data_IF_544302220927
#
_entry.id   IF_544302220927
#
_cell.length_a   1.000
_cell.length_b   1.000
_cell.length_c   1.000
_cell.angle_alpha   90.00
_cell.angle_beta   90.00
_cell.angle_gamma   90.00
#
_symmetry.space_group_name_H-M   'P 1'
#
loop_
_entity.id
_entity.type
_entity.pdbx_description
1 polymer ?
#
# COMPACT_ATOMS: atom_id res chain seq x y z
N UNK A 1 -6.59 6.39 -21.80
CA UNK A 1 -6.18 5.78 -23.17
C UNK A 1 -7.38 4.45 -23.80
N UNK A 2 -7.81 5.12 -24.52
CA UNK A 2 -9.31 3.89 -24.98
C UNK A 2 -8.97 2.93 -25.33
N UNK A 3 -9.40 1.81 -24.97
CA UNK A 3 -9.44 0.52 -25.41
C UNK A 3 -10.30 0.01 -25.63
N UNK A 4 -10.12 -1.28 -26.82
CA UNK A 4 -11.16 -1.66 -27.65
C UNK A 4 -10.77 -3.31 -27.85
N UNK A 5 -12.29 -3.71 -28.01
CA UNK A 5 -12.17 -5.10 -27.90
C UNK A 5 -12.84 -5.12 -29.43
N UNK A 6 -11.75 -6.11 -30.15
CA UNK A 6 -12.68 -7.28 -31.04
C UNK A 6 -13.83 -8.38 -31.23
N UNK A 7 -14.97 -7.47 -31.51
CA UNK A 7 -16.22 -9.28 -31.39
C UNK A 7 -16.41 -8.92 -32.86
N UNK A 8 -16.28 -10.72 -32.70
CA UNK A 8 -16.95 -10.71 -34.16
C UNK A 8 -18.43 -10.70 -34.24
N UNK A 9 -18.96 -10.17 -34.90
CA UNK A 9 -20.14 -9.95 -35.90
C UNK A 9 -20.69 -11.37 -36.45
N UNK A 10 -21.80 -12.12 -35.15
CA UNK A 10 -22.35 -14.02 -36.00
C UNK A 10 -23.04 -13.69 -37.19
N UNK A 11 -23.81 -12.22 -37.05
CA UNK A 11 -24.42 -12.18 -38.32
C UNK A 11 -23.62 -11.78 -39.58
N UNK A 12 -22.78 -10.93 -39.54
CA UNK A 12 -22.16 -10.27 -41.02
C UNK A 12 -20.97 -11.38 -41.17
N UNK A 13 -20.30 -11.45 -39.89
CA UNK A 13 -18.83 -12.08 -40.19
C UNK A 13 -18.02 -11.34 -39.95
N UNK A 14 -18.04 -9.63 -39.71
CA UNK A 14 -16.76 -9.10 -39.57
C UNK A 14 -16.71 -8.80 -38.15
N UNK A 15 -15.52 -8.31 -37.96
CA UNK A 15 -14.56 -8.38 -36.96
C UNK A 15 -15.00 -6.36 -36.32
N UNK A 16 -15.94 -6.08 -35.41
CA UNK A 16 -16.48 -4.97 -34.98
C UNK A 16 -15.03 -4.68 -34.06
N UNK A 17 -14.68 -3.61 -33.97
CA UNK A 17 -13.90 -2.71 -33.09
C UNK A 17 -14.45 -2.00 -32.39
N UNK A 18 -15.17 -2.12 -31.27
CA UNK A 18 -16.35 -1.81 -29.97
C UNK A 18 -15.10 -1.13 -28.92
N UNK A 19 -15.19 0.36 -29.07
CA UNK A 19 -14.94 1.05 -27.64
C UNK A 19 -15.24 0.71 -26.38
N UNK A 20 -14.70 -0.33 -25.74
CA UNK A 20 -14.78 -0.26 -24.27
C UNK A 20 -14.97 0.82 -23.56
N UNK A 21 -14.33 1.99 -23.52
CA UNK A 21 -14.26 2.92 -23.14
C UNK A 21 -12.92 3.24 -22.55
N UNK A 22 -12.64 4.32 -21.43
CA UNK A 22 -11.42 4.92 -20.82
C UNK A 22 -11.41 3.68 -19.91
N UNK A 23 -10.27 2.96 -19.61
CA UNK A 23 -10.02 2.07 -18.96
C UNK A 23 -8.72 2.49 -18.39
N UNK A 24 -8.78 3.02 -16.64
CA UNK A 24 -7.34 3.66 -16.67
C UNK A 24 -6.67 2.63 -15.35
N UNK A 25 -5.42 2.73 -15.11
CA UNK A 25 -4.72 2.33 -14.26
C UNK A 25 -4.76 2.59 -12.47
N UNK A 26 -4.70 2.28 -11.65
CA UNK A 26 -4.78 2.62 -10.43
C UNK A 26 -3.61 3.74 -10.21
N UNK A 27 -2.60 4.26 -10.89
CA UNK A 27 -1.91 5.47 -10.91
C UNK A 27 -2.46 6.44 -11.12
N UNK A 28 -2.86 5.92 -12.59
CA UNK A 28 -3.62 6.90 -13.47
C UNK A 28 -4.90 7.69 -12.42
N UNK A 29 -5.64 6.49 -12.17
CA UNK A 29 -6.92 7.47 -10.98
C UNK A 29 -6.50 8.05 -10.04
N UNK A 30 -5.07 7.98 -9.46
CA UNK A 30 -3.97 8.51 -8.39
C UNK A 30 -3.97 10.44 -8.83
N UNK A 31 -3.68 10.17 -9.92
CA UNK A 31 -3.00 11.31 -10.68
C UNK A 31 -4.34 11.83 -11.14
N UNK A 32 -5.44 11.56 -11.64
CA UNK A 32 -6.59 12.44 -12.06
C UNK A 32 -6.90 12.98 -10.69
N UNK A 33 -6.91 12.43 -9.32
CA UNK A 33 -7.61 12.83 -7.92
C UNK A 33 -6.41 13.63 -7.38
N UNK A 34 -5.15 13.88 -7.92
CA UNK A 34 -4.22 14.84 -7.31
C UNK A 34 -3.92 14.36 -6.13
N UNK A 35 -3.61 12.61 -6.20
CA UNK A 35 -3.14 11.65 -4.83
C UNK A 35 -1.71 10.51 -5.39
N UNK A 36 -0.89 10.99 -4.64
CA UNK A 36 0.05 9.74 -4.95
C UNK A 36 -0.30 8.13 -5.51
N UNK A 37 0.18 7.62 -5.80
CA UNK A 37 0.25 5.83 -6.14
C UNK A 37 -0.12 4.99 -5.00
N UNK A 38 0.57 5.53 -4.12
CA UNK A 38 0.58 4.74 -2.42
C UNK A 38 -0.77 4.66 -1.92
N UNK A 39 -1.12 6.07 -1.49
CA UNK A 39 -2.69 7.06 -1.40
C UNK A 39 -3.64 6.39 -1.69
N UNK A 40 -3.61 6.46 -3.17
CA UNK A 40 -4.63 6.00 -4.19
C UNK A 40 -4.73 4.43 -3.69
N UNK A 41 -3.85 3.68 -4.07
CA UNK A 41 -3.93 2.08 -3.13
C UNK A 41 -4.38 2.12 -1.58
N UNK A 42 -4.06 2.97 -0.69
CA UNK A 42 -4.37 2.72 0.79
C UNK A 42 -6.22 3.03 0.94
N UNK A 43 -6.39 4.19 0.02
CA UNK A 43 -8.14 4.35 -0.16
C UNK A 43 -8.88 3.70 -0.96
N UNK A 44 -8.11 2.83 -1.68
CA UNK A 44 -9.44 1.68 -2.53
C UNK A 44 -9.18 0.41 -1.25
N UNK A 45 -8.07 0.24 -0.72
CA UNK A 45 -8.13 -0.94 0.24
C UNK A 45 -9.40 -0.41 1.25
N UNK A 46 -9.53 1.11 2.10
CA UNK A 46 -10.48 1.15 3.05
C UNK A 46 -11.45 0.61 2.20
N UNK A 47 -11.94 1.62 0.90
CA UNK A 47 -13.57 1.32 0.15
C UNK A 47 -13.59 -0.25 -0.20
N UNK A 48 -12.65 -1.30 0.25
CA UNK A 48 -12.63 -2.72 0.10
C UNK A 48 -12.54 -2.85 -1.65
N UNK A 49 -12.35 -1.81 -2.64
CA UNK A 49 -12.37 -2.07 -3.60
C UNK A 49 -10.72 -2.68 -4.34
N UNK A 50 -10.35 -2.84 -3.45
CA UNK A 50 -8.58 -3.69 -3.60
C UNK A 50 -8.74 -4.45 -1.94
N UNK A 51 -8.27 -5.72 -2.36
CA UNK A 51 -7.53 -6.47 -1.45
C UNK A 51 -5.98 -7.24 -1.73
N UNK A 52 -5.52 -7.55 -0.58
CA UNK A 52 -4.23 -8.08 -0.44
C UNK A 52 -3.99 -9.61 -0.97
N UNK A 53 -3.47 -9.88 -1.62
CA UNK A 53 -3.18 -11.46 -2.57
C UNK A 53 -1.88 -11.67 -2.27
N UNK A 54 -1.97 -12.81 -1.95
CA UNK A 54 -0.06 -13.54 -1.52
C UNK A 54 -0.01 -13.37 -0.37
N UNK A 55 1.40 -13.67 0.14
CA UNK A 55 1.72 -13.65 1.44
C UNK A 55 3.02 -13.20 1.10
N UNK A 56 3.47 -12.11 2.33
CA UNK A 56 5.09 -11.75 2.54
C UNK A 56 6.29 -11.09 1.82
N UNK A 57 6.94 -11.76 0.60
CA UNK A 57 7.40 -11.03 0.04
C UNK A 57 6.81 -10.96 -1.32
N UNK A 58 5.80 -11.91 -2.23
CA UNK A 58 4.64 -11.61 -2.78
C UNK A 58 3.36 -11.12 -2.73
N UNK A 59 2.82 -10.27 -1.81
CA UNK A 59 2.22 -9.69 -0.92
C UNK A 59 1.76 -8.17 -1.95
N UNK A 60 0.56 -8.60 -2.96
CA UNK A 60 0.36 -7.56 -3.94
C UNK A 60 -1.37 -7.03 -3.77
N UNK A 61 -1.47 -5.80 -3.70
CA UNK A 61 -2.91 -5.12 -4.01
C UNK A 61 -3.41 -5.22 -5.19
N UNK A 62 -4.53 -5.67 -5.53
CA UNK A 62 -5.67 -6.40 -6.58
C UNK A 62 -6.35 -5.69 -6.37
N UNK A 63 -7.37 -5.52 -7.32
CA UNK A 63 -8.79 -5.79 -7.26
C UNK A 63 -9.56 -6.67 -6.92
N UNK A 64 -10.40 -6.42 -5.56
CA UNK A 64 -11.22 -7.29 -5.40
C UNK A 64 -12.20 -8.62 -6.53
N UNK A 65 -12.32 -9.52 -6.13
CA UNK A 65 -13.60 -10.84 -6.59
C UNK A 65 -14.82 -9.86 -7.30
N UNK A 66 -15.70 -9.20 -6.44
CA UNK A 66 -16.46 -8.58 -6.73
C UNK A 66 -16.28 -7.56 -7.47
N UNK A 67 -15.59 -6.61 -7.76
CA UNK A 67 -15.15 -5.85 -8.73
C UNK A 67 -15.00 -6.34 -10.14
N UNK A 68 -13.82 -7.47 -10.15
CA UNK A 68 -14.26 -8.34 -11.60
C UNK A 68 -14.94 -8.82 -11.64
N UNK A 69 -16.04 -9.70 -10.58
CA UNK A 69 -17.08 -10.23 -11.16
C UNK A 69 -18.46 -9.37 -12.05
N UNK A 70 -18.24 -8.34 -11.66
CA UNK A 70 -18.98 -6.94 -11.67
C UNK A 70 -18.65 -6.46 -13.49
N UNK A 71 -17.58 -7.08 -13.66
CA UNK A 71 -16.58 -6.25 -14.76
C UNK A 71 -16.62 -4.30 -15.19
N UNK A 72 -15.90 -4.60 -13.68
CA UNK A 72 -15.70 -3.33 -13.01
C UNK A 72 -14.70 -2.89 -13.03
N UNK A 73 -13.67 -4.12 -13.21
CA UNK A 73 -12.10 -3.74 -13.44
C UNK A 73 -11.42 -5.28 -13.71
N UNK A 74 -10.49 -5.41 -14.48
CA UNK A 74 -9.51 -6.47 -14.72
C UNK A 74 -8.54 -6.32 -14.74
N UNK A 75 -7.66 -7.95 -14.36
CA UNK A 75 -6.13 -7.98 -14.60
C UNK A 75 -5.32 -8.04 -16.14
N UNK A 76 -4.82 -6.85 -16.15
CA UNK A 76 -3.94 -7.22 -17.77
C UNK A 76 -2.88 -7.66 -17.67
N UNK A 77 -2.45 -8.50 -18.52
CA UNK A 77 -0.56 -9.28 -18.57
C UNK A 77 -0.16 -8.46 -19.36
N UNK A 78 0.65 -8.10 -18.61
CA UNK A 78 1.83 -7.59 -19.30
C UNK A 78 2.38 -8.40 -20.33
N UNK A 79 3.14 -8.08 -21.38
CA UNK A 79 3.61 -9.09 -22.47
C UNK A 79 5.44 -9.18 -22.02
N UNK A 80 5.83 -8.37 -21.50
CA UNK A 80 6.99 -8.09 -21.08
C UNK A 80 7.26 -7.75 -18.82
N UNK A 81 6.19 -8.00 -18.52
CA UNK A 81 6.25 -7.03 -17.42
C UNK A 81 5.54 -8.24 -16.38
N UNK A 82 5.00 -7.30 -14.75
CA UNK A 82 3.99 -7.65 -13.89
C UNK A 82 2.46 -7.75 -14.26
N UNK A 83 1.70 -8.41 -14.41
CA UNK A 83 0.47 -7.98 -14.47
C UNK A 83 -0.07 -7.15 -14.01
N UNK A 84 -1.03 -6.15 -14.23
CA UNK A 84 -1.72 -5.03 -13.76
C UNK A 84 -2.83 -4.98 -13.59
N UNK A 85 -3.68 -4.03 -12.74
CA UNK A 85 -5.10 -4.35 -13.14
C UNK A 85 -5.36 -2.62 -13.25
N UNK A 86 -6.43 -2.63 -14.02
CA UNK A 86 -7.20 -1.75 -14.40
C UNK A 86 -8.73 -1.62 -14.24
N UNK A 87 -9.08 -0.57 -13.99
CA UNK A 87 -10.76 0.09 -13.65
C UNK A 87 -11.34 0.81 -15.07
N UNK A 88 -12.44 0.50 -15.48
CA UNK A 88 -13.48 0.49 -16.41
C UNK A 88 -14.56 1.83 -16.02
N UNK A 89 -14.88 2.36 -17.13
CA UNK A 89 -15.49 3.69 -16.44
C UNK A 89 -16.47 3.49 -15.52
N UNK A 90 -17.49 2.59 -15.44
CA UNK A 90 -18.19 1.87 -14.01
C UNK A 90 -18.21 1.86 -13.03
N UNK A 91 -16.30 1.16 -12.51
CA UNK A 91 -15.76 1.13 -11.72
C UNK A 91 -15.52 2.33 -10.81
N UNK A 92 -14.90 3.55 -12.14
CA UNK A 92 -14.62 4.57 -11.74
C UNK A 92 -15.43 5.65 -11.29
N UNK A 93 -16.88 5.44 -11.54
CA UNK A 93 -17.82 5.93 -11.15
C UNK A 93 -18.63 5.75 -10.01
N UNK A 94 -18.50 4.18 -9.71
CA UNK A 94 -18.97 3.66 -8.24
C UNK A 94 -17.60 4.45 -7.40
N UNK A 95 -16.50 4.49 -7.63
CA UNK A 95 -15.08 5.24 -6.49
C UNK A 95 -15.56 6.70 -6.72
N UNK A 96 -16.27 7.63 -7.88
CA UNK A 96 -16.21 8.67 -7.73
C UNK A 96 -17.06 9.35 -6.68
N UNK A 97 -18.57 8.56 -6.59
CA UNK A 97 -19.27 8.86 -5.65
C UNK A 97 -19.19 8.37 -4.05
N UNK A 98 -17.89 7.57 -3.84
CA UNK A 98 -17.57 7.42 -2.50
C UNK A 98 -16.26 8.29 -2.19
N UNK A 99 -15.71 8.89 -3.31
CA UNK A 99 -14.29 9.17 -2.83
C UNK A 99 -13.95 9.97 -1.57
N UNK A 100 -14.95 11.44 -1.45
CA UNK A 100 -14.89 12.11 -0.73
C UNK A 100 -15.04 11.73 0.49
N UNK A 101 -15.98 10.70 1.20
CA UNK A 101 -16.49 10.14 2.04
C UNK A 101 -14.84 9.00 2.50
N UNK A 102 -14.24 8.07 1.53
CA UNK A 102 -12.80 7.73 2.05
C UNK A 102 -11.47 8.64 2.21
N UNK A 103 -12.07 9.93 1.28
CA UNK A 103 -10.79 10.69 1.57
C UNK A 103 -11.25 11.18 3.50
N UNK A 104 -12.40 11.18 3.41
CA UNK A 104 -12.69 12.03 5.20
C UNK A 104 -12.14 11.30 5.77
N UNK A 105 -12.78 9.92 5.72
CA UNK A 105 -12.63 8.93 6.61
C UNK A 105 -11.12 8.53 7.00
N UNK A 106 -10.31 8.47 5.69
CA UNK A 106 -8.80 7.83 5.87
C UNK A 106 -7.83 9.19 6.53
N UNK A 107 -8.66 10.24 6.22
CA UNK A 107 -8.06 12.10 6.88
C UNK A 107 -8.21 11.93 8.83
N UNK A 108 -9.39 11.20 9.07
CA UNK A 108 -9.88 11.21 10.52
C UNK A 108 -8.84 10.28 11.14
N UNK A 109 -7.75 11.41 11.86
CA UNK A 109 -6.28 10.69 12.94
C UNK A 109 -7.06 11.53 14.10
N UNK A 110 -6.92 10.47 15.30
CA UNK A 110 -6.47 10.95 16.49
C UNK A 110 -6.21 12.69 17.08
N UNK A 111 -6.15 13.13 17.79
CA UNK A 111 -5.36 14.25 18.00
C UNK A 111 -4.20 13.87 18.07
N UNK A 112 -3.12 13.15 18.87
CA UNK A 112 -2.19 12.53 18.84
C UNK A 112 -1.50 11.90 17.43
N UNK A 113 -2.45 11.05 17.06
CA UNK A 113 -2.58 11.11 15.17
C UNK A 113 -2.33 12.55 14.70
N UNK A 114 -2.75 13.35 14.50
CA UNK A 114 -2.78 14.46 13.90
C UNK A 114 -1.33 15.58 13.97
N UNK A 115 -1.11 15.38 15.69
CA UNK A 115 0.41 15.70 16.44
C UNK A 115 1.59 14.84 15.67
N UNK A 116 1.18 13.94 15.54
CA UNK A 116 2.41 13.19 15.38
C UNK A 116 2.61 13.22 13.46
N UNK A 117 1.42 13.28 12.69
CA UNK A 117 1.50 13.53 11.32
C UNK A 117 2.32 15.53 11.54
N UNK A 118 1.91 16.21 11.93
CA UNK A 118 2.43 17.20 11.89
C UNK A 118 4.54 17.28 12.15
N UNK A 119 4.72 16.46 13.37
CA UNK A 119 5.77 16.23 13.76
C UNK A 119 6.58 15.69 12.43
N UNK A 120 5.84 14.85 11.84
CA UNK A 120 6.35 13.89 10.79
C UNK A 120 6.75 14.41 9.57
N UNK A 121 5.89 15.38 9.41
CA UNK A 121 5.95 16.58 8.08
C UNK A 121 7.05 17.65 8.44
N UNK A 122 7.17 18.40 9.52
CA UNK A 122 8.32 18.93 9.88
C UNK A 122 9.87 18.33 10.35
N UNK A 123 9.78 16.93 10.60
CA UNK A 123 11.02 16.35 10.39
C UNK A 123 11.46 16.42 9.34
N UNK A 124 10.73 15.88 8.22
CA UNK A 124 11.23 15.56 7.02
C UNK A 124 11.44 16.78 6.12
N UNK A 125 10.41 18.40 6.62
CA UNK A 125 11.48 19.61 5.93
C UNK A 125 12.51 20.29 6.60
N UNK A 126 12.86 19.49 7.87
CA UNK A 126 14.52 19.97 8.11
C UNK A 126 15.20 19.15 7.65
N UNK A 127 15.26 17.48 7.00
CA UNK A 127 15.85 16.86 6.33
C UNK A 127 16.62 17.35 4.94
N UNK A 128 18.47 16.73 5.10
CA UNK A 128 18.64 17.24 3.78
C UNK A 128 18.17 16.61 2.26
N UNK A 129 17.18 15.88 2.71
CA UNK A 129 16.46 15.12 1.81
C UNK A 129 14.95 14.71 2.53
N UNK A 130 14.06 15.63 1.80
CA UNK A 130 13.25 15.11 2.10
C UNK A 130 11.81 14.15 1.41
N UNK A 131 12.56 13.06 0.61
CA UNK A 131 11.95 12.11 0.32
C UNK A 131 12.76 11.17 1.31
N UNK A 132 12.22 10.95 2.36
CA UNK A 132 12.22 9.78 3.72
C UNK A 132 11.13 8.81 3.45
N UNK A 133 12.37 7.75 3.14
CA UNK A 133 11.43 6.17 2.73
C UNK A 133 10.42 5.43 3.81
N UNK A 134 9.83 4.98 3.19
CA UNK A 134 8.10 4.41 3.91
C UNK A 134 9.06 3.83 4.91
N UNK A 135 9.61 2.90 5.01
CA UNK A 135 10.34 2.24 6.46
C UNK A 135 10.96 3.04 7.46
N UNK A 136 11.62 3.96 6.93
CA UNK A 136 11.78 5.05 7.48
C UNK A 136 11.14 6.22 8.49
N UNK A 137 9.77 6.09 7.90
CA UNK A 137 8.52 6.80 8.21
C UNK A 137 8.33 5.96 9.27
N UNK A 138 7.41 4.79 8.76
CA UNK A 138 7.34 3.57 9.90
C UNK A 138 8.33 3.93 11.38
N UNK A 139 9.39 3.30 11.08
CA UNK A 139 10.46 3.49 12.08
C UNK A 139 10.48 4.58 12.82
N UNK A 140 10.40 5.99 12.17
CA UNK A 140 10.39 7.42 13.38
C UNK A 140 9.05 7.27 13.92
N UNK A 141 7.60 6.98 13.41
CA UNK A 141 6.52 7.29 14.24
C UNK A 141 6.78 6.05 15.20
N UNK A 142 7.09 4.87 14.94
CA UNK A 142 6.82 4.24 16.28
C UNK A 142 8.07 4.39 17.25
N UNK A 143 9.12 5.09 16.82
CA UNK A 143 10.08 5.40 18.20
C UNK A 143 9.80 6.88 18.93
N UNK A 144 8.42 7.42 18.28
CA UNK A 144 8.42 8.72 18.58
C UNK A 144 6.95 9.16 19.24
N UNK A 145 6.12 7.92 18.47
CA UNK A 145 4.60 7.70 18.91
C UNK A 145 4.92 5.91 18.91
N UNK A 146 5.42 5.39 19.98
CA UNK A 146 4.84 4.05 20.30
C UNK A 146 3.18 3.65 20.61
N UNK A 147 2.61 4.28 20.88
CA UNK A 147 1.17 3.99 21.33
C UNK A 147 0.53 4.39 20.28
N UNK A 148 0.53 4.95 18.89
CA UNK A 148 -0.32 5.09 17.42
C UNK A 148 -0.52 3.46 17.22
N UNK A 149 -1.71 3.29 16.96
CA UNK A 149 -1.86 2.32 16.34
C UNK A 149 -1.64 1.76 14.67
N UNK A 150 -1.57 0.89 13.86
CA UNK A 150 -0.40 0.38 12.82
C UNK A 150 -1.66 1.38 12.19
N UNK A 151 -3.37 0.95 12.19
CA UNK A 151 -3.86 2.03 11.32
C UNK A 151 -3.80 3.82 11.35
N UNK A 152 -3.81 4.01 12.68
CA UNK A 152 -3.09 5.29 12.53
C UNK A 152 -1.99 5.76 11.45
N UNK A 153 -0.70 4.86 11.63
CA UNK A 153 0.37 5.24 11.41
C UNK A 153 0.13 5.05 9.50
N UNK A 154 -0.42 4.19 9.26
CA UNK A 154 -0.84 4.02 7.93
C UNK A 154 -1.28 5.00 7.28
N UNK A 155 -2.21 5.64 7.96
CA UNK A 155 -3.29 6.74 7.53
C UNK A 155 -2.19 7.46 7.42
N UNK A 156 -1.58 8.28 8.32
CA UNK A 156 -0.34 9.79 8.35
C UNK A 156 0.40 9.59 7.27
N UNK A 157 0.95 8.07 7.01
CA UNK A 157 1.90 8.20 5.57
C UNK A 157 1.26 7.58 4.68
N UNK A 158 0.05 7.53 4.17
CA UNK A 158 -0.65 7.37 2.81
C UNK A 158 -0.03 5.46 2.50
N UNK A 159 -0.27 4.94 3.15
CA UNK A 159 0.01 3.69 2.99
C UNK A 159 -0.99 2.63 3.83
N UNK A 160 -1.15 1.60 3.46
CA UNK A 160 -2.02 0.31 4.07
C UNK A 160 -1.05 -0.06 5.17
N UNK A 161 -2.12 -0.82 6.47
CA UNK A 161 -2.05 -1.41 7.71
C UNK A 161 -0.27 -2.31 7.50
N UNK A 162 -1.03 -3.05 6.37
CA UNK A 162 -0.06 -4.33 6.52
C UNK A 162 1.07 -3.69 5.71
N UNK A 163 1.65 -2.72 5.30
CA UNK A 163 2.82 -1.94 5.22
C UNK A 163 3.41 -1.61 6.33
N UNK A 164 2.60 -0.90 7.12
CA UNK A 164 3.15 -0.66 8.29
C UNK A 164 3.89 -2.02 9.33
N UNK A 165 3.03 -3.27 9.20
CA UNK A 165 2.57 -4.19 9.84
C UNK A 165 4.56 -5.14 9.63
N UNK A 166 4.29 -5.16 8.25
CA UNK A 166 5.69 -5.63 7.81
C UNK A 166 7.12 -4.91 8.53
N UNK A 167 6.95 -3.41 8.26
CA UNK A 167 7.95 -2.45 8.42
C UNK A 167 8.56 -2.71 10.33
N UNK A 168 7.19 -2.59 10.67
CA UNK A 168 7.52 -2.44 12.55
C UNK A 168 8.19 -4.19 12.61
N UNK A 169 7.66 -5.32 12.03
CA UNK A 169 8.37 -6.62 12.44
C UNK A 169 9.98 -6.61 11.75
N UNK A 170 9.99 -5.80 10.71
CA UNK A 170 11.38 -5.76 10.04
C UNK A 170 12.33 -5.22 11.37
N UNK A 171 12.02 -4.07 11.62
CA UNK A 171 12.73 -3.25 12.63
C UNK A 171 12.90 -3.87 14.20
N UNK A 172 11.78 -4.91 14.67
CA UNK A 172 12.01 -5.93 15.90
C UNK A 172 12.84 -6.46 15.61
N UNK A 173 12.30 -7.25 14.86
CA UNK A 173 13.63 -8.39 14.28
C UNK A 173 15.58 -7.74 14.44
N UNK A 174 15.36 -6.58 13.78
CA UNK A 174 16.52 -5.63 13.92
C UNK A 174 17.10 -5.40 15.22
N UNK A 175 16.33 -5.05 15.78
CA UNK A 175 16.56 -4.66 17.52
C UNK A 175 16.82 -5.93 18.73
N UNK A 176 16.25 -7.07 17.89
CA UNK A 176 16.54 -7.86 18.86
C UNK A 176 17.85 -8.34 18.28
N UNK A 177 18.18 -8.52 17.06
CA UNK A 177 19.42 -8.98 16.85
C UNK A 177 20.56 -8.24 17.22
N UNK A 178 20.40 -6.74 17.42
CA UNK A 178 21.55 -5.92 17.95
C UNK A 178 21.23 -6.05 19.74
N UNK A 179 20.65 -6.26 20.51
CA UNK A 179 20.45 -6.69 21.73
C UNK A 179 20.97 -7.91 21.92
N UNK A 180 20.72 -9.06 20.80
CA UNK A 180 21.17 -10.23 21.12
C UNK A 180 23.12 -10.26 21.09
N UNK A 181 23.38 -9.37 19.84
CA UNK A 181 24.79 -9.05 19.91
C UNK A 181 25.71 -8.43 20.63
N UNK A 182 24.71 -6.77 21.38
CA UNK A 182 25.07 -6.30 22.92
C UNK A 182 25.54 -7.40 24.23
N UNK A 183 24.19 -8.30 24.22
CA UNK A 183 24.51 -8.88 25.27
C UNK A 183 25.54 -9.86 24.97
N UNK A 184 25.59 -10.78 24.02
CA UNK A 184 26.72 -11.82 23.86
C UNK A 184 28.47 -11.28 23.98
N UNK A 185 28.24 -9.58 23.53
CA UNK A 185 30.24 -8.95 24.02
C UNK A 185 30.23 -8.76 25.55
N UNK A 186 29.01 -8.70 25.95
CA UNK A 186 29.02 -8.48 27.39
C UNK A 186 28.78 -9.84 28.39
N UNK A 187 28.49 -10.57 27.76
CA UNK A 187 28.62 -12.33 28.17
C UNK A 187 30.21 -12.23 29.19
N UNK A 188 30.09 -12.85 30.47
CA UNK A 188 31.26 -13.30 30.93
C UNK A 188 32.60 -13.95 30.33
N UNK A 189 33.75 -13.61 30.27
CA UNK A 189 34.40 -14.46 29.90
C UNK A 189 35.10 -15.50 30.83
N UNK A 190 33.93 -16.46 30.43
CA UNK A 190 34.08 -17.36 31.59
C UNK A 190 33.17 -18.29 31.63
N UNK A 191 31.99 -18.43 30.56
CA UNK A 191 31.26 -19.80 30.82
C UNK A 191 31.16 -20.40 29.95
N UNK A 192 32.36 -20.83 29.71
CA UNK A 192 32.64 -22.12 29.04
C UNK A 192 32.98 -22.85 30.02
N UNK A 193 31.60 -24.03 30.17
CA UNK A 193 31.84 -25.18 31.35
C UNK A 193 32.71 -25.99 30.82
N UNK A 194 33.67 -26.57 31.23
CA UNK A 194 34.25 -27.89 30.53
C UNK A 194 33.58 -28.85 30.88
N UNK A 195 32.91 -29.18 30.70
CA UNK A 195 32.24 -31.00 30.78
C UNK A 195 33.59 -31.47 31.03
N UNK A 196 34.19 -31.64 31.97
CA UNK A 196 34.66 -32.78 32.39
C UNK A 196 33.62 -33.97 33.53
N UNK A 197 33.06 -34.63 32.30
CA UNK A 197 33.61 -36.57 32.76
C UNK A 197 33.70 -37.43 32.27
#
# INVERSE_FOLDING_TARGET
>A
MEYHQDQLDRATGEVLRVSIGDWITLTELGNLKGVGPRRVRALLVELGFLVSEGHSRNLRLRLADWVTERGWGKRQRSYRGTPFDVIGPEGRAWIEERWDDAVGEFSELSTQGQTARDHLAAFRELRKNPDMPVQEQVCWLVYHYPGLSQTEKARIIGVTQQVVSKFEGIRRRQLDKLIAQRNAILAPIGSRLHHHD
#
